data_IF_275595103207
#
_entry.id   IF_275595103207
#
_cell.length_a   1.000
_cell.length_b   1.000
_cell.length_c   1.000
_cell.angle_alpha   90.00
_cell.angle_beta   90.00
_cell.angle_gamma   90.00
#
_symmetry.space_group_name_H-M   'P 1'
#
loop_
_entity.id
_entity.type
_entity.pdbx_description
1 polymer ?
#
# COMPACT_ATOMS: atom_id res chain seq x y z
N UNK A 1 -21.05 20.26 28.31
CA UNK A 1 -20.03 20.56 27.17
C UNK A 1 -20.04 19.99 26.20
N UNK A 2 -20.34 19.24 25.37
CA UNK A 2 -19.84 17.92 24.32
C UNK A 2 -18.76 18.99 23.68
N UNK A 3 -17.20 17.95 23.85
CA UNK A 3 -16.42 18.26 22.40
C UNK A 3 -16.81 18.02 21.69
N UNK A 4 -16.14 18.25 20.09
CA UNK A 4 -16.77 17.39 19.29
C UNK A 4 -15.12 16.62 19.09
N UNK A 5 -15.43 15.37 18.35
CA UNK A 5 -14.17 14.56 17.77
C UNK A 5 -13.64 15.19 16.92
N UNK A 6 -12.46 15.85 16.75
CA UNK A 6 -11.25 15.87 15.77
C UNK A 6 -11.42 15.13 14.70
N UNK A 7 -11.75 14.97 13.34
CA UNK A 7 -11.30 14.29 12.32
C UNK A 7 -9.79 14.30 12.24
N UNK A 8 -9.06 13.44 12.44
CA UNK A 8 -7.58 13.12 11.61
C UNK A 8 -8.00 13.86 10.03
N UNK A 9 -7.12 14.11 9.58
CA UNK A 9 -7.04 14.44 8.09
C UNK A 9 -7.00 13.56 7.35
N UNK A 10 -7.60 12.92 6.37
CA UNK A 10 -7.73 12.10 5.55
C UNK A 10 -6.52 12.16 4.18
N UNK A 11 -5.47 11.57 4.60
CA UNK A 11 -4.04 11.52 4.02
C UNK A 11 -4.10 11.15 2.76
N UNK A 12 -4.42 12.44 1.32
CA UNK A 12 -4.31 12.14 0.27
C UNK A 12 -3.25 11.55 -0.26
N UNK A 13 -2.72 10.74 0.19
CA UNK A 13 -1.83 10.19 -0.74
C UNK A 13 -1.47 10.79 -2.17
N UNK A 14 -0.66 11.98 -2.39
CA UNK A 14 -0.53 12.22 -4.11
C UNK A 14 -0.47 10.94 -4.81
N UNK A 15 -1.52 10.58 -5.82
CA UNK A 15 -1.24 9.32 -6.75
C UNK A 15 -0.35 9.75 -7.27
N UNK A 16 1.13 8.38 -7.19
CA UNK A 16 2.17 8.32 -8.10
C UNK A 16 1.55 8.45 -9.70
N UNK A 17 1.71 9.69 -10.32
CA UNK A 17 1.11 9.83 -11.87
C UNK A 17 0.78 9.07 -12.66
N UNK A 18 1.42 7.79 -12.66
CA UNK A 18 1.05 6.41 -13.56
C UNK A 18 -0.28 6.08 -13.36
N UNK A 19 -1.27 6.75 -13.87
CA UNK A 19 -2.27 6.73 -14.27
C UNK A 19 -2.38 5.32 -15.34
N UNK A 20 -3.73 4.40 -14.45
CA UNK A 20 -3.86 3.24 -15.67
C UNK A 20 -3.40 2.91 -16.97
N UNK A 21 -3.40 4.01 -17.98
CA UNK A 21 -2.66 4.26 -19.05
C UNK A 21 -0.82 3.88 -19.23
N UNK A 22 -0.55 3.90 -18.23
CA UNK A 22 1.01 3.10 -17.81
C UNK A 22 1.38 2.05 -17.97
N UNK A 23 0.09 1.20 -17.18
CA UNK A 23 0.15 0.10 -16.85
C UNK A 23 0.59 -1.30 -17.65
N UNK A 24 1.27 -2.16 -17.77
CA UNK A 24 1.56 -2.68 -18.81
C UNK A 24 0.78 -4.28 -18.77
N UNK A 25 -0.20 -4.17 -17.63
CA UNK A 25 -1.20 -5.58 -17.31
C UNK A 25 -2.65 -4.79 -16.80
N UNK A 26 -3.93 -4.78 -17.47
CA UNK A 26 -4.73 -4.87 -16.82
C UNK A 26 -5.06 -5.39 -15.91
N UNK A 27 -5.35 -5.36 -14.19
CA UNK A 27 -5.21 -5.83 -13.25
C UNK A 27 -6.67 -7.01 -12.78
N UNK A 28 -7.89 -5.83 -13.62
CA UNK A 28 -9.06 -6.93 -13.40
C UNK A 28 -8.96 -6.62 -15.11
N UNK A 29 -8.51 -8.00 -15.76
CA UNK A 29 -8.39 -8.34 -17.04
C UNK A 29 -9.58 -8.89 -16.87
N UNK A 30 -10.97 -8.77 -18.39
CA UNK A 30 -12.03 -9.74 -18.79
C UNK A 30 -11.88 -11.27 -18.55
N UNK A 31 -10.36 -11.31 -18.59
CA UNK A 31 -10.20 -12.57 -18.59
C UNK A 31 -10.60 -13.70 -16.92
N UNK A 32 -10.86 -12.91 -15.63
CA UNK A 32 -10.82 -13.33 -14.53
C UNK A 32 -12.21 -13.25 -14.57
N UNK A 33 -13.23 -14.38 -13.79
CA UNK A 33 -14.46 -14.10 -13.53
C UNK A 33 -15.08 -12.79 -13.08
N UNK A 34 -16.02 -12.11 -13.53
CA UNK A 34 -16.95 -10.95 -12.74
C UNK A 34 -16.58 -10.54 -11.18
N UNK A 35 -17.35 -11.72 -10.35
CA UNK A 35 -17.24 -11.79 -9.06
C UNK A 35 -15.89 -11.41 -8.06
N UNK A 36 -14.85 -12.09 -8.49
CA UNK A 36 -13.26 -11.76 -8.46
C UNK A 36 -12.64 -10.47 -8.71
N UNK A 37 -13.16 -9.83 -9.96
CA UNK A 37 -12.40 -7.95 -9.91
C UNK A 37 -12.31 -7.10 -9.42
N UNK A 38 -13.61 -7.39 -8.39
CA UNK A 38 -13.59 -5.68 -7.25
C UNK A 38 -12.77 -6.45 -6.60
N UNK A 39 -12.62 -7.69 -5.47
CA UNK A 39 -11.68 -8.31 -4.75
C UNK A 39 -10.37 -7.66 -4.88
N UNK A 40 -10.12 -8.56 -6.11
CA UNK A 40 -8.54 -7.87 -6.45
C UNK A 40 -8.13 -6.27 -6.50
N UNK A 41 -9.02 -5.69 -7.83
CA UNK A 41 -8.96 -4.49 -7.59
C UNK A 41 -8.53 -3.92 -5.76
N UNK A 42 -9.21 -3.89 -5.04
CA UNK A 42 -9.28 -3.58 -3.85
C UNK A 42 -8.05 -4.01 -3.17
N UNK A 43 -7.49 -4.97 -3.29
CA UNK A 43 -5.93 -5.65 -2.81
C UNK A 43 -4.94 -4.76 -3.84
N UNK A 44 -5.04 -4.83 -4.60
CA UNK A 44 -4.20 -3.81 -5.73
C UNK A 44 -4.13 -2.73 -5.27
N UNK A 45 -5.10 -1.74 -5.44
CA UNK A 45 -5.64 -0.24 -4.95
C UNK A 45 -4.29 -0.06 -3.77
N UNK A 46 -4.89 -1.02 -2.35
CA UNK A 46 -4.17 -0.85 -1.28
C UNK A 46 -2.51 -1.42 -1.44
N UNK A 47 -2.26 -2.51 -2.05
CA UNK A 47 -0.42 -2.53 -2.49
C UNK A 47 0.06 -1.13 -3.19
N UNK A 48 -0.89 -0.90 -4.23
CA UNK A 48 -0.50 0.68 -5.26
C UNK A 48 0.16 1.70 -4.43
N UNK A 49 -1.14 2.14 -3.04
CA UNK A 49 -0.63 3.17 -2.10
C UNK A 49 0.24 2.62 -0.86
N UNK A 50 0.76 1.75 -0.86
CA UNK A 50 1.65 1.23 0.32
C UNK A 50 3.02 1.69 -0.76
N UNK A 51 3.31 0.96 -2.06
CA UNK A 51 4.09 1.41 -2.44
C UNK A 51 4.85 2.02 -3.17
N UNK A 52 3.64 3.36 -3.66
CA UNK A 52 3.83 5.21 -3.45
C UNK A 52 4.31 5.16 -2.46
N UNK A 53 4.04 5.20 -1.46
CA UNK A 53 4.28 5.24 0.34
C UNK A 53 5.93 5.08 0.53
N UNK A 54 6.36 3.84 0.26
CA UNK A 54 7.56 3.79 0.54
C UNK A 54 8.44 4.01 -0.07
N UNK A 55 7.63 4.20 -1.86
CA UNK A 55 8.73 4.94 -2.63
C UNK A 55 8.91 6.68 -2.90
N UNK A 56 7.92 7.05 -1.94
CA UNK A 56 7.89 8.46 -2.13
C UNK A 56 9.74 9.23 -1.99
N UNK A 57 10.19 10.19 -3.25
CA UNK A 57 11.91 10.43 -2.49
C UNK A 57 12.07 11.58 -1.48
N UNK A 58 10.30 12.38 -1.75
CA UNK A 58 10.28 13.29 -0.20
C UNK A 58 10.40 12.92 1.12
N UNK A 59 9.88 11.75 1.53
CA UNK A 59 9.49 11.55 3.01
C UNK A 59 10.82 10.89 3.95
N UNK A 60 11.04 11.24 4.80
CA UNK A 60 11.83 10.57 5.85
C UNK A 60 11.18 8.98 5.78
N UNK A 61 12.58 8.17 6.76
CA UNK A 61 12.27 6.87 6.88
C UNK A 61 10.92 6.83 8.22
N UNK A 62 11.03 7.84 8.77
CA UNK A 62 9.75 7.77 9.60
C UNK A 62 8.22 8.21 9.59
N UNK A 63 8.19 8.90 8.75
CA UNK A 63 7.12 9.80 7.57
C UNK A 63 6.84 8.59 6.98
N UNK A 64 7.37 7.85 6.35
CA UNK A 64 7.22 6.36 5.74
C UNK A 64 6.81 5.35 6.43
N UNK A 65 7.35 5.41 7.18
CA UNK A 65 6.32 4.29 8.61
C UNK A 65 4.90 4.92 9.38
N UNK A 66 5.13 5.78 9.48
CA UNK A 66 3.86 6.48 10.00
C UNK A 66 2.88 6.38 9.24
N UNK A 67 2.95 6.66 7.88
CA UNK A 67 2.19 6.27 6.93
C UNK A 67 1.24 5.26 6.60
N UNK A 68 2.42 3.96 6.54
CA UNK A 68 2.30 2.70 6.43
C UNK A 68 1.61 2.10 7.91
N UNK A 69 1.91 2.76 8.78
CA UNK A 69 1.13 2.22 9.94
C UNK A 69 -0.43 3.00 9.80
N UNK A 70 -0.75 4.14 9.09
CA UNK A 70 -2.26 4.55 8.82
C UNK A 70 -2.55 3.65 8.29
N UNK A 71 -2.57 3.50 6.73
CA UNK A 71 -2.97 2.13 5.82
C UNK A 71 -3.24 1.47 6.27
N UNK A 72 -2.86 0.53 7.18
CA UNK A 72 -2.51 -0.91 7.79
C UNK A 72 -4.01 -1.54 8.54
N UNK A 73 -4.67 0.19 8.97
CA UNK A 73 -6.20 0.40 9.63
C UNK A 73 -7.21 -0.23 8.13
N UNK A 74 -6.38 -0.33 7.12
CA UNK A 74 -7.61 -0.07 5.81
C UNK A 74 -7.44 -1.02 5.25
N UNK A 75 -7.07 -1.90 5.77
CA UNK A 75 -6.92 -3.58 4.58
C UNK A 75 -7.59 -4.02 4.43
N UNK A 76 -7.90 -4.65 3.14
CA UNK A 76 -9.06 -5.46 2.61
C UNK A 76 -9.86 -6.22 3.59
N UNK A 77 -11.19 -6.03 3.23
CA UNK A 77 -11.83 -7.16 3.94
C UNK A 77 -12.26 -8.20 3.94
N UNK A 78 -11.54 -8.74 2.49
CA UNK A 78 -11.47 -10.07 2.35
C UNK A 78 -10.36 -10.61 3.37
N UNK A 79 -10.68 -11.63 4.12
CA UNK A 79 -9.77 -12.82 4.34
C UNK A 79 -8.50 -12.75 4.62
N UNK A 80 -7.95 -13.30 3.01
CA UNK A 80 -7.23 -13.40 2.29
C UNK A 80 -5.78 -12.42 2.10
N UNK A 81 -7.05 -11.68 1.66
CA UNK A 81 -6.86 -9.90 1.09
C UNK A 81 -5.61 -9.65 2.45
N UNK A 82 -6.39 -9.34 3.67
CA UNK A 82 -5.74 -9.10 4.28
C UNK A 82 -4.51 -9.19 5.14
N UNK A 83 -4.55 -10.69 5.01
CA UNK A 83 -3.22 -11.66 5.66
C UNK A 83 -2.25 -10.94 4.91
N UNK A 84 -2.29 -11.54 3.49
CA UNK A 84 -0.92 -10.58 2.47
C UNK A 84 -1.13 -9.11 2.36
N UNK A 85 -2.11 -8.04 2.62
CA UNK A 85 -2.04 -7.03 3.17
C UNK A 85 -1.02 -6.50 3.73
N UNK A 86 -1.02 -7.30 5.05
CA UNK A 86 -0.31 -7.04 6.39
C UNK A 86 0.93 -7.67 6.35
N UNK A 87 1.35 -8.35 5.45
CA UNK A 87 2.86 -9.20 4.98
C UNK A 87 3.23 -8.45 3.77
N UNK A 88 2.82 -7.43 3.14
CA UNK A 88 2.85 -6.47 2.32
C UNK A 88 3.29 -5.47 2.97
N UNK A 89 3.21 -4.96 4.14
CA UNK A 89 3.23 -4.31 5.01
C UNK A 89 4.54 -4.02 5.78
N UNK A 90 4.92 -5.08 6.21
CA UNK A 90 6.30 -5.98 6.69
C UNK A 90 7.09 -5.56 5.69
N UNK A 91 6.99 -5.88 4.50
CA UNK A 91 8.08 -5.59 3.61
C UNK A 91 8.57 -4.54 3.14
N UNK A 92 7.47 -3.62 2.99
CA UNK A 92 7.60 -2.05 3.14
C UNK A 92 7.92 -1.26 3.83
N UNK A 93 7.60 -1.40 5.15
CA UNK A 93 8.50 -1.10 6.47
C UNK A 93 9.92 -1.08 6.70
N UNK A 94 10.07 -2.83 5.82
CA UNK A 94 11.76 -3.23 6.07
C UNK A 94 12.34 -2.00 4.70
N UNK A 95 11.78 -1.77 3.32
CA UNK A 95 12.82 -1.18 2.45
C UNK A 95 12.36 0.32 2.68
N UNK A 96 11.85 1.00 3.82
CA UNK A 96 11.83 2.32 3.87
C UNK A 96 12.87 2.42 5.38
N UNK A 97 13.72 1.50 5.69
CA UNK A 97 14.80 1.48 6.41
C UNK A 97 16.43 0.90 5.97
N UNK A 98 16.19 -0.24 4.52
CA UNK A 98 17.28 -0.68 4.18
C UNK A 98 17.03 -0.67 2.61
N UNK A 99 18.10 0.30 2.16
CA UNK A 99 18.08 1.05 1.05
C UNK A 99 19.10 -0.34 0.04
N UNK A 100 20.11 -1.04 0.89
CA UNK A 100 21.09 -1.63 0.04
C UNK A 100 21.20 -3.33 1.33
N UNK A 101 21.37 -4.08 0.77
CA UNK A 101 22.09 -5.50 1.05
C UNK A 101 23.38 -5.57 0.76
N UNK A 102 24.19 -6.67 2.12
CA UNK A 102 25.50 -6.73 1.75
C UNK A 102 25.88 -7.72 0.33
N UNK A 103 25.07 -8.41 0.85
CA UNK A 103 25.00 -9.95 0.02
C UNK A 103 23.62 -10.55 -0.32
N UNK A 104 24.22 -11.49 -1.53
CA UNK A 104 22.70 -12.05 -2.00
C UNK A 104 21.47 -13.02 -0.49
N UNK A 105 22.53 -13.91 0.91
CA UNK A 105 21.60 -13.86 1.78
C UNK A 105 21.47 -13.08 2.49
N UNK A 106 21.79 -11.83 2.55
CA UNK A 106 20.94 -10.78 3.36
C UNK A 106 19.44 -10.18 2.49
N UNK A 107 19.43 -10.56 1.03
CA UNK A 107 18.27 -10.03 0.48
C UNK A 107 16.93 -11.22 0.76
N UNK A 108 17.89 -12.13 0.98
CA UNK A 108 16.39 -13.59 1.18
C UNK A 108 15.70 -13.79 2.28
#
# INVERSE_FOLDING_TARGET
MSQPASLAPRIDAPASGKAAAQENFPVASRLLPAAYRADILDFYRFARRADDIADHPDLTPDEKLARLAQIEAEVPAHPAAAQHGRELLVAFRQDARQSRYADWPALM
#
